data_IF_677783010089
#
_entry.id   IF_677783010089
#
_cell.length_a   1.000
_cell.length_b   1.000
_cell.length_c   1.000
_cell.angle_alpha   90.00
_cell.angle_beta   90.00
_cell.angle_gamma   90.00
#
_symmetry.space_group_name_H-M   'P 1'
#
loop_
_entity.id
_entity.type
_entity.pdbx_description
1 polymer ?
#
# COMPACT_ATOMS: atom_id res chain seq x y z
N UNK A 1 52.55 -29.37 17.72
CA UNK A 1 52.62 -28.17 18.64
C UNK A 1 51.98 -26.83 18.23
N UNK A 2 52.05 -26.53 16.91
CA UNK A 2 50.98 -25.31 16.65
C UNK A 2 49.81 -25.22 17.21
N UNK A 3 49.03 -25.92 16.10
CA UNK A 3 47.48 -26.65 16.82
C UNK A 3 47.24 -26.53 18.24
N UNK A 4 47.87 -26.84 19.32
CA UNK A 4 47.81 -26.80 20.62
C UNK A 4 48.31 -25.60 21.07
N UNK A 5 48.86 -24.83 20.73
CA UNK A 5 49.82 -23.44 21.24
C UNK A 5 48.18 -22.29 20.77
N UNK A 6 47.62 -22.72 18.98
CA UNK A 6 46.47 -21.84 19.18
C UNK A 6 45.03 -22.19 19.97
N UNK A 7 44.90 -23.69 20.06
CA UNK A 7 43.81 -24.05 21.44
C UNK A 7 43.97 -23.21 22.56
N UNK A 8 45.51 -23.10 23.00
CA UNK A 8 45.42 -22.60 24.62
C UNK A 8 45.19 -20.97 24.27
N UNK A 9 45.93 -20.37 23.33
CA UNK A 9 45.58 -18.91 23.03
C UNK A 9 43.75 -18.57 22.72
N UNK A 10 43.75 -19.46 22.07
CA UNK A 10 41.89 -19.32 21.92
C UNK A 10 41.33 -19.37 23.24
N UNK A 11 41.43 -19.96 23.91
CA UNK A 11 40.42 -20.43 25.20
C UNK A 11 41.15 -18.94 26.36
N UNK A 12 42.12 -18.44 26.15
CA UNK A 12 42.78 -17.37 27.65
C UNK A 12 42.87 -16.56 26.98
N UNK A 13 42.41 -15.81 26.12
CA UNK A 13 42.93 -14.62 25.33
C UNK A 13 41.26 -13.92 24.62
N UNK A 14 40.96 -14.63 24.11
CA UNK A 14 39.59 -14.47 23.87
C UNK A 14 38.40 -14.06 24.58
N UNK A 15 38.38 -14.38 26.35
CA UNK A 15 37.31 -13.80 27.00
C UNK A 15 37.98 -12.49 27.54
N UNK A 16 39.60 -12.16 27.39
CA UNK A 16 39.66 -11.23 27.80
C UNK A 16 39.91 -10.58 27.05
N UNK A 17 40.48 -10.16 25.97
CA UNK A 17 39.70 -9.36 24.86
C UNK A 17 38.45 -8.95 24.78
N UNK A 18 37.67 -10.10 24.48
CA UNK A 18 36.14 -9.65 24.65
C UNK A 18 35.61 -8.82 25.97
N UNK A 19 36.47 -8.79 27.14
CA UNK A 19 35.87 -8.06 28.12
C UNK A 19 36.46 -6.68 28.46
N UNK A 20 37.63 -6.83 27.63
CA UNK A 20 38.15 -5.40 27.77
C UNK A 20 37.80 -4.65 26.64
N UNK A 21 37.54 -5.30 25.02
CA UNK A 21 37.09 -4.38 24.33
C UNK A 21 35.55 -3.59 25.00
N UNK A 22 34.86 -5.14 25.35
CA UNK A 22 33.51 -3.94 26.11
C UNK A 22 33.45 -2.90 26.77
N UNK A 23 34.27 -3.20 27.94
CA UNK A 23 34.52 -2.12 28.39
C UNK A 23 34.94 -0.83 27.86
N UNK A 24 35.79 -0.86 26.80
CA UNK A 24 35.99 0.30 26.40
C UNK A 24 35.18 1.38 25.41
N UNK A 25 34.16 0.40 24.81
CA UNK A 25 32.88 0.71 23.99
C UNK A 25 31.51 1.11 24.58
N UNK A 26 32.09 1.39 25.90
CA UNK A 26 30.65 2.47 26.21
C UNK A 26 31.06 3.53 25.10
N UNK A 27 29.94 4.11 24.08
CA UNK A 27 30.06 5.31 22.95
C UNK A 27 30.45 6.32 24.02
N UNK A 28 31.17 7.25 23.74
CA UNK A 28 31.08 8.43 24.29
C UNK A 28 29.58 8.62 24.53
N UNK A 29 28.95 9.39 25.60
CA UNK A 29 28.31 9.97 25.70
C UNK A 29 28.21 11.15 24.51
N UNK A 30 27.56 11.36 23.60
CA UNK A 30 27.56 12.33 22.93
C UNK A 30 26.71 13.85 23.11
N UNK A 31 27.02 14.37 24.19
CA UNK A 31 26.09 15.49 24.63
C UNK A 31 25.45 15.96 23.25
N UNK A 32 23.94 15.46 22.49
CA UNK A 32 23.25 15.86 21.87
C UNK A 32 23.51 17.53 21.99
N UNK A 33 24.00 17.89 21.15
CA UNK A 33 23.88 19.30 21.02
C UNK A 33 22.98 19.67 19.79
N UNK A 34 21.89 19.76 19.89
CA UNK A 34 20.42 19.79 18.42
C UNK A 34 20.66 21.05 18.45
N UNK A 35 21.20 21.44 16.80
CA UNK A 35 21.89 22.76 16.35
C UNK A 35 20.30 22.15 14.79
N UNK A 36 19.21 22.79 15.27
CA UNK A 36 18.42 23.08 14.07
C UNK A 36 18.72 24.60 13.39
N UNK A 37 18.82 24.23 11.99
CA UNK A 37 18.71 25.44 11.20
C UNK A 37 17.69 25.84 10.28
N UNK A 38 17.25 26.87 10.44
CA UNK A 38 16.03 27.25 9.85
C UNK A 38 16.55 28.36 8.66
N UNK A 39 15.79 27.96 7.02
CA UNK A 39 16.52 28.80 6.25
C UNK A 39 14.93 29.32 5.70
N UNK A 40 14.73 30.56 4.79
CA UNK A 40 14.24 30.79 4.52
C UNK A 40 14.56 31.76 3.00
N UNK A 41 13.50 31.14 2.36
CA UNK A 41 13.79 31.73 0.78
C UNK A 41 12.72 32.72 0.28
N UNK A 42 12.91 33.60 -0.44
CA UNK A 42 12.64 35.01 -0.55
C UNK A 42 12.97 34.84 -2.07
N UNK A 43 11.96 34.08 -2.80
CA UNK A 43 11.96 34.42 -4.12
C UNK A 43 10.64 33.92 -5.29
N UNK A 44 9.90 34.86 -5.71
CA UNK A 44 8.98 34.46 -6.98
C UNK A 44 7.57 34.55 -6.69
N UNK A 45 6.75 35.55 -5.98
CA UNK A 45 5.92 35.25 -6.96
C UNK A 45 4.16 34.73 -6.41
N UNK A 46 3.91 34.33 -5.58
CA UNK A 46 3.22 33.91 -4.40
C UNK A 46 3.21 33.80 -3.15
N UNK A 47 2.11 34.19 -2.28
CA UNK A 47 1.97 35.10 -1.47
C UNK A 47 1.72 33.77 -0.15
N UNK A 48 2.31 32.74 0.06
CA UNK A 48 2.24 31.56 0.66
C UNK A 48 3.92 31.32 0.92
N UNK A 49 4.12 31.82 2.51
CA UNK A 49 5.52 31.29 3.16
C UNK A 49 5.15 29.96 3.70
N UNK A 50 6.01 28.79 2.93
CA UNK A 50 5.86 27.67 3.40
C UNK A 50 7.62 27.57 4.41
N UNK A 51 7.89 27.25 5.28
CA UNK A 51 8.70 27.10 6.22
C UNK A 51 9.15 25.54 6.08
N UNK A 52 10.46 25.56 5.51
CA UNK A 52 11.21 23.91 5.42
C UNK A 52 11.76 23.94 6.52
N UNK A 53 11.52 22.93 7.54
CA UNK A 53 12.74 22.04 8.46
C UNK A 53 13.38 20.54 8.22
N UNK A 54 14.46 20.69 7.86
CA UNK A 54 15.04 19.33 7.38
C UNK A 54 16.03 18.93 9.11
N UNK A 55 15.98 18.26 9.99
CA UNK A 55 16.59 17.38 10.43
C UNK A 55 17.50 16.25 10.03
N UNK A 56 18.45 16.12 10.77
CA UNK A 56 19.75 14.89 10.76
C UNK A 56 19.20 13.79 11.49
N UNK A 57 18.42 13.54 11.96
CA UNK A 57 17.97 12.43 12.70
C UNK A 57 16.50 12.49 12.98
N UNK A 58 15.35 11.64 13.09
CA UNK A 58 14.45 11.25 13.12
C UNK A 58 13.85 11.18 14.57
N UNK A 59 14.66 11.35 15.30
CA UNK A 59 13.66 11.41 16.69
C UNK A 59 13.90 13.03 17.25
N UNK A 60 14.23 13.98 16.03
CA UNK A 60 13.81 15.15 16.48
C UNK A 60 12.99 16.11 16.14
N UNK A 61 12.30 15.68 15.24
CA UNK A 61 11.03 16.43 14.24
C UNK A 61 10.37 16.82 14.57
N UNK A 62 9.92 16.22 16.30
CA UNK A 62 8.80 17.11 17.70
C UNK A 62 9.55 17.98 17.92
N UNK A 63 10.61 18.38 18.22
CA UNK A 63 11.12 19.53 19.05
C UNK A 63 11.43 20.73 18.02
N UNK A 64 12.17 20.20 17.09
CA UNK A 64 12.58 21.66 15.74
C UNK A 64 11.23 22.34 15.53
N UNK A 65 10.10 21.73 15.43
CA UNK A 65 9.09 22.43 14.36
C UNK A 65 8.37 23.32 15.43
N UNK A 66 7.95 22.97 17.22
CA UNK A 66 7.46 23.82 18.10
C UNK A 66 8.74 24.95 18.21
N UNK A 67 9.76 24.80 17.92
CA UNK A 67 11.02 25.80 18.02
C UNK A 67 11.19 26.81 16.97
N UNK A 68 10.72 26.53 15.68
CA UNK A 68 10.45 27.45 14.68
C UNK A 68 9.02 28.07 14.77
N UNK A 69 8.08 27.44 15.01
CA UNK A 69 6.52 28.08 15.04
C UNK A 69 6.18 28.92 16.49
N UNK A 70 7.18 29.03 17.19
CA UNK A 70 6.84 29.68 18.35
C UNK A 70 7.83 30.91 18.49
N UNK A 71 7.43 32.20 17.90
CA UNK A 71 8.73 33.45 18.12
C UNK A 71 9.20 34.08 19.71
N UNK A 72 8.37 33.57 20.71
CA UNK A 72 8.63 33.62 22.00
C UNK A 72 9.60 32.94 23.02
N UNK A 73 10.49 32.28 22.65
CA UNK A 73 11.49 31.28 23.48
C UNK A 73 12.92 30.93 23.24
N UNK A 74 13.30 32.01 22.31
CA UNK A 74 14.76 31.88 22.29
C UNK A 74 14.92 33.52 22.21
N UNK A 75 15.96 33.23 23.63
CA UNK A 75 16.40 34.86 23.72
C UNK A 75 17.44 35.53 22.88
N UNK A 76 16.52 36.88 22.30
CA UNK A 76 17.85 37.56 21.82
C UNK A 76 19.02 37.96 21.37
N UNK A 77 19.74 36.90 21.06
CA UNK A 77 21.39 36.54 20.62
C UNK A 77 21.86 36.14 19.90
N UNK A 78 21.02 35.72 18.51
CA UNK A 78 21.42 35.24 17.56
C UNK A 78 20.30 35.65 16.52
N UNK A 79 20.66 36.62 15.40
CA UNK A 79 20.56 36.68 14.43
C UNK A 79 20.46 37.94 13.82
N UNK A 80 21.92 38.32 13.50
CA UNK A 80 22.23 39.68 12.74
C UNK A 80 23.42 39.23 11.97
N UNK A 81 23.45 38.87 10.81
CA UNK A 81 23.86 38.79 9.49
C UNK A 81 23.24 38.41 7.95
N UNK A 82 22.49 39.45 7.71
CA UNK A 82 21.76 39.50 6.38
C UNK A 82 23.35 40.22 5.60
N UNK A 83 23.39 39.53 3.91
CA UNK A 83 24.69 39.79 3.40
C UNK A 83 23.71 40.55 2.27
N UNK A 84 23.55 41.36 1.76
CA UNK A 84 23.14 41.35 0.05
C UNK A 84 24.05 42.08 -0.82
N UNK A 85 24.36 40.85 -1.47
CA UNK A 85 24.87 41.67 -2.43
C UNK A 85 24.13 41.81 -4.04
N UNK A 86 23.95 43.23 -4.32
CA UNK A 86 23.28 44.13 -4.84
C UNK A 86 24.24 43.97 -6.55
N UNK A 87 23.26 43.04 -7.36
CA UNK A 87 23.38 43.76 -9.14
C UNK A 87 23.15 44.17 -9.90
N UNK A 88 22.45 44.99 -10.21
CA UNK A 88 22.15 45.93 -11.46
C UNK A 88 20.66 46.08 -11.56
N UNK A 89 20.53 47.41 -11.31
CA UNK A 89 19.88 48.69 -11.91
C UNK A 89 18.23 48.47 -12.46
N UNK A 90 17.65 49.12 -11.60
CA UNK A 90 16.51 50.30 -11.84
C UNK A 90 15.64 51.15 -11.23
N UNK A 91 15.69 52.40 -11.69
CA UNK A 91 15.38 53.65 -10.92
C UNK A 91 14.16 54.14 -10.82
N UNK A 92 13.87 53.53 -8.80
CA UNK A 92 12.59 54.98 -8.61
C UNK A 92 12.92 54.76 -6.82
N UNK A 93 14.10 55.76 -6.33
CA UNK A 93 14.04 55.76 -4.75
C UNK A 93 12.17 56.88 -4.05
N UNK A 94 11.33 55.74 -3.39
CA UNK A 94 10.97 56.75 -2.62
C UNK A 94 11.35 56.36 -1.22
N UNK A 95 11.80 57.12 -0.73
CA UNK A 95 12.34 57.03 0.51
C UNK A 95 11.20 57.06 1.62
N UNK A 96 11.53 56.16 2.81
CA UNK A 96 11.03 56.03 4.21
C UNK A 96 12.26 56.76 4.97
N UNK A 97 12.35 57.94 5.74
CA UNK A 97 13.26 57.82 6.55
C UNK A 97 12.48 57.79 7.70
N UNK A 98 13.75 57.76 8.59
CA UNK A 98 13.52 56.99 10.04
C UNK A 98 12.98 58.36 10.82
N UNK A 99 11.80 58.27 11.79
CA UNK A 99 11.85 59.19 13.22
C UNK A 99 12.01 58.58 14.28
N UNK A 100 12.86 58.48 15.07
CA UNK A 100 13.68 58.32 16.70
C UNK A 100 12.39 58.21 17.54
N UNK A 101 12.17 57.46 18.58
CA UNK A 101 11.28 58.20 19.88
C UNK A 101 9.94 57.82 20.14
N UNK A 102 10.03 56.96 21.09
CA UNK A 102 9.07 56.98 21.53
C UNK A 102 8.01 55.71 21.86
N UNK A 103 7.94 55.30 22.96
CA UNK A 103 7.14 53.91 23.29
C UNK A 103 5.88 54.72 23.26
N UNK A 104 4.52 54.10 23.08
CA UNK A 104 3.59 53.91 23.24
C UNK A 104 3.09 52.23 22.76
N UNK A 105 2.58 51.78 23.86
CA UNK A 105 1.70 50.60 23.58
C UNK A 105 0.98 50.72 22.39
N UNK A 106 0.40 49.67 21.57
CA UNK A 106 -0.36 49.68 20.44
C UNK A 106 -0.99 48.24 20.69
N UNK A 107 -2.47 48.05 21.89
CA UNK A 107 -3.72 47.44 21.78
C UNK A 107 -4.39 47.32 20.19
N UNK A 108 -3.72 46.82 19.70
CA UNK A 108 -4.55 46.60 18.36
C UNK A 108 -6.03 45.67 18.54
N UNK A 109 -6.66 46.43 18.91
CA UNK A 109 -8.44 45.99 19.18
C UNK A 109 -8.78 45.00 17.67
N UNK A 110 -8.87 43.59 17.63
CA UNK A 110 -9.63 42.95 16.43
C UNK A 110 -11.12 42.71 17.52
N UNK A 111 -11.62 43.58 16.58
CA UNK A 111 -12.94 43.99 16.84
C UNK A 111 -13.59 42.76 16.17
N UNK A 112 -14.83 41.88 17.06
CA UNK A 112 -15.43 41.27 17.01
C UNK A 112 -16.45 42.06 15.48
N UNK A 113 -16.52 40.88 14.73
CA UNK A 113 -18.10 40.80 13.50
C UNK A 113 -18.70 39.80 14.34
N UNK A 114 -19.70 40.19 14.79
CA UNK A 114 -20.77 39.33 15.24
C UNK A 114 -21.70 38.60 13.92
N UNK A 115 -21.11 37.22 13.71
CA UNK A 115 -21.88 36.22 12.34
C UNK A 115 -23.38 36.14 13.06
N UNK A 116 -24.29 36.26 12.29
CA UNK A 116 -25.80 36.10 12.63
C UNK A 116 -26.13 34.96 11.87
N UNK A 117 -25.75 33.76 12.26
CA UNK A 117 -26.06 32.29 12.28
C UNK A 117 -26.07 31.39 13.37
N UNK A 118 -26.31 31.62 14.54
CA UNK A 118 -26.07 29.92 15.04
C UNK A 118 -27.52 29.12 15.19
N UNK A 119 -27.12 28.49 13.95
CA UNK A 119 -27.66 27.04 14.23
C UNK A 119 -26.18 26.30 15.05
N UNK A 120 -27.00 25.37 15.78
CA UNK A 120 -26.13 24.43 16.94
C UNK A 120 -25.61 23.42 15.82
N UNK A 121 -25.11 23.62 14.77
CA UNK A 121 -23.89 22.51 13.81
C UNK A 121 -23.14 21.90 15.57
N UNK A 122 -23.83 20.50 15.36
CA UNK A 122 -23.31 19.50 16.23
C UNK A 122 -21.79 19.36 15.89
N UNK A 123 -20.69 19.84 16.82
CA UNK A 123 -18.80 19.23 16.44
C UNK A 123 -19.12 17.74 15.94
N UNK A 124 -19.22 17.16 14.65
CA UNK A 124 -18.84 15.75 14.87
C UNK A 124 -17.05 15.86 15.68
N UNK A 125 -17.49 15.21 16.29
CA UNK A 125 -16.32 14.26 16.62
C UNK A 125 -15.97 13.60 15.72
N UNK A 126 -14.56 13.69 14.86
CA UNK A 126 -13.83 12.56 13.95
C UNK A 126 -13.90 11.32 14.67
N UNK A 127 -14.09 10.80 15.56
CA UNK A 127 -13.15 9.72 15.96
C UNK A 127 -12.64 9.06 14.65
N UNK A 128 -11.05 9.33 14.75
CA UNK A 128 -10.46 8.31 14.14
C UNK A 128 -10.19 6.97 14.79
N UNK A 129 -11.26 6.21 13.87
CA UNK A 129 -10.73 4.28 14.39
C UNK A 129 -9.85 4.59 14.02
N UNK A 130 -8.66 4.41 15.37
CA UNK A 130 -7.26 3.63 14.31
C UNK A 130 -7.30 2.57 14.51
N UNK A 131 -7.86 1.75 13.39
CA UNK A 131 -7.52 0.41 12.76
C UNK A 131 -6.04 -0.11 13.16
N UNK A 132 -5.95 -0.59 14.54
CA UNK A 132 -4.48 -1.39 14.93
C UNK A 132 -4.32 -2.69 14.16
N UNK A 133 -3.61 -2.34 12.93
CA UNK A 133 -2.65 -3.47 12.32
C UNK A 133 -1.64 -4.17 12.83
N UNK A 134 -1.72 -5.34 13.29
CA UNK A 134 -0.28 -5.93 13.50
C UNK A 134 0.22 -6.40 12.76
N UNK A 135 1.39 -5.84 12.30
CA UNK A 135 2.29 -6.05 11.92
C UNK A 135 3.32 -7.06 12.40
N UNK A 136 3.67 -7.84 11.09
CA UNK A 136 4.51 -8.84 12.06
C UNK A 136 6.05 -8.84 10.83
N UNK A 137 7.33 -8.92 12.03
CA UNK A 137 8.43 -8.34 11.68
C UNK A 137 9.40 -9.38 11.28
N UNK A 138 9.99 -9.40 10.37
CA UNK A 138 10.52 -10.40 9.79
C UNK A 138 11.56 -11.37 10.72
N UNK A 139 11.58 -13.08 10.40
CA UNK A 139 12.48 -13.09 11.14
C UNK A 139 13.99 -13.54 10.78
N UNK A 140 14.91 -12.91 11.38
CA UNK A 140 16.49 -13.15 11.00
C UNK A 140 16.95 -14.45 11.19
N UNK A 141 17.32 -15.01 9.90
CA UNK A 141 17.60 -16.18 9.82
C UNK A 141 19.03 -16.41 9.99
N UNK A 142 20.02 -15.01 10.09
CA UNK A 142 21.20 -14.46 10.84
C UNK A 142 21.38 -13.56 11.93
N UNK A 143 21.10 -13.95 13.57
CA UNK A 143 21.08 -12.86 14.33
C UNK A 143 22.90 -12.61 14.25
N UNK A 144 23.51 -11.34 13.57
CA UNK A 144 24.28 -10.78 13.74
C UNK A 144 24.50 -10.03 15.86
N UNK A 145 23.02 -9.31 15.89
CA UNK A 145 23.34 -8.90 17.31
C UNK A 145 22.16 -9.72 18.02
N UNK A 146 22.40 -10.08 19.26
CA UNK A 146 21.36 -10.75 20.14
C UNK A 146 20.58 -9.22 20.34
N UNK A 147 20.81 -8.27 20.48
CA UNK A 147 20.16 -6.76 21.18
C UNK A 147 19.52 -6.23 20.03
N UNK A 148 19.47 -7.02 18.96
CA UNK A 148 19.12 -5.94 17.47
C UNK A 148 17.64 -6.31 17.66
N UNK A 149 16.72 -5.14 17.55
CA UNK A 149 15.52 -4.91 16.92
C UNK A 149 14.86 -3.72 16.14
N UNK A 150 13.72 -4.49 15.17
CA UNK A 150 13.31 -3.11 14.32
C UNK A 150 12.56 -2.38 14.80
N UNK A 151 12.95 -1.12 13.76
CA UNK A 151 12.19 0.00 14.39
C UNK A 151 10.74 -0.39 13.84
N UNK A 152 9.89 0.44 14.84
CA UNK A 152 8.29 0.15 14.71
C UNK A 152 8.20 1.02 13.10
N UNK A 153 7.47 0.57 12.22
CA UNK A 153 6.27 0.79 11.25
C UNK A 153 5.56 1.89 11.87
N UNK A 154 5.88 3.02 10.98
CA UNK A 154 5.35 4.54 11.09
C UNK A 154 4.19 4.84 10.47
N UNK A 155 3.15 4.63 10.75
CA UNK A 155 2.14 5.45 9.94
C UNK A 155 1.40 6.99 9.67
N UNK A 156 2.26 7.52 8.59
CA UNK A 156 1.78 8.93 8.55
C UNK A 156 0.92 9.57 7.71
N UNK A 157 -0.24 10.34 7.80
CA UNK A 157 -0.73 10.52 6.24
C UNK A 157 -1.08 9.79 5.51
N UNK A 158 -1.38 8.39 5.43
CA UNK A 158 -1.82 7.67 4.69
C UNK A 158 -0.58 6.92 4.02
N UNK A 159 0.09 7.00 4.59
CA UNK A 159 1.85 6.40 4.01
C UNK A 159 2.48 5.76 5.37
N UNK A 160 2.53 4.36 5.10
CA UNK A 160 3.49 3.24 5.57
C UNK A 160 4.60 3.05 5.59
N UNK A 161 5.65 3.93 6.23
CA UNK A 161 6.73 3.87 6.43
C UNK A 161 7.57 2.36 6.95
N UNK A 162 8.30 2.07 6.30
CA UNK A 162 8.98 0.36 6.80
C UNK A 162 10.48 0.54 6.62
N UNK A 163 11.05 0.23 7.61
CA UNK A 163 12.47 0.77 8.03
C UNK A 163 13.34 -0.73 8.01
N UNK A 164 12.54 -2.00 7.88
CA UNK A 164 12.97 -2.91 7.96
C UNK A 164 14.65 -3.26 7.14
N UNK A 165 14.37 -3.23 6.02
CA UNK A 165 15.92 -3.26 4.97
C UNK A 165 16.56 -2.60 5.21
N UNK A 166 16.40 -1.40 5.78
CA UNK A 166 17.63 -0.56 6.41
C UNK A 166 18.23 -0.49 7.40
N UNK A 167 17.59 -0.81 8.47
CA UNK A 167 17.57 -1.30 9.47
C UNK A 167 18.40 -2.60 10.12
N UNK A 168 18.31 -3.46 8.78
CA UNK A 168 19.10 -4.62 8.65
C UNK A 168 20.38 -4.64 7.87
N UNK A 169 20.33 -3.56 7.15
CA UNK A 169 21.30 -3.17 5.96
C UNK A 169 22.56 -2.32 7.37
N UNK A 170 22.09 -1.51 7.99
CA UNK A 170 22.91 -0.47 8.76
C UNK A 170 23.48 -1.47 9.81
N UNK A 171 22.90 -2.49 10.67
CA UNK A 171 23.53 -3.58 11.19
C UNK A 171 24.45 -4.08 11.32
N UNK A 172 23.94 -4.77 9.32
CA UNK A 172 25.08 -5.30 8.97
C UNK A 172 26.33 -4.51 8.99
N UNK A 173 26.43 -3.44 8.22
CA UNK A 173 27.25 -2.29 8.23
C UNK A 173 28.40 -2.10 9.12
N UNK A 174 27.61 -2.08 10.43
CA UNK A 174 28.11 -1.71 11.82
C UNK A 174 28.81 -3.14 12.34
N UNK A 175 28.02 -3.69 12.21
CA UNK A 175 29.00 -5.31 12.11
C UNK A 175 29.82 -5.50 11.60
N UNK A 176 30.36 -5.55 10.27
CA UNK A 176 31.08 -6.02 9.53
C UNK A 176 32.27 -4.65 9.91
N UNK A 177 32.24 -3.51 10.15
CA UNK A 177 33.03 -2.34 10.37
C UNK A 177 33.88 -2.57 11.50
N UNK A 178 33.07 -3.08 12.59
CA UNK A 178 33.38 -3.13 13.97
C UNK A 178 34.12 -4.78 14.10
N UNK A 179 33.90 -5.55 13.30
CA UNK A 179 34.52 -7.49 13.54
C UNK A 179 36.09 -6.52 12.63
N UNK A 180 35.92 -6.14 11.14
CA UNK A 180 37.61 -5.89 10.58
C UNK A 180 38.10 -4.96 11.44
N UNK A 181 37.60 -3.78 12.45
CA UNK A 181 38.49 -3.21 12.91
C UNK A 181 39.53 -4.12 14.24
N UNK A 182 38.59 -4.89 14.85
CA UNK A 182 38.98 -6.14 16.06
C UNK A 182 39.86 -6.97 15.51
N UNK A 183 39.94 -7.66 14.04
CA UNK A 183 40.90 -8.40 13.40
C UNK A 183 41.97 -7.41 13.16
N UNK A 184 41.68 -6.38 12.16
CA UNK A 184 43.06 -4.95 12.33
C UNK A 184 44.04 -5.11 13.23
N UNK A 185 43.42 -4.61 14.44
CA UNK A 185 43.95 -4.80 15.86
C UNK A 185 44.92 -5.69 16.06
N UNK A 186 44.45 -7.09 15.99
CA UNK A 186 44.71 -8.35 16.45
C UNK A 186 46.16 -8.50 14.95
N UNK A 187 46.06 -8.04 14.10
CA UNK A 187 46.98 -8.15 13.27
C UNK A 187 48.31 -7.32 13.29
N UNK A 188 47.80 -6.15 13.71
CA UNK A 188 49.25 -5.04 14.24
C UNK A 188 49.68 -5.43 15.56
N UNK A 189 48.98 -5.97 16.37
CA UNK A 189 49.55 -6.47 17.16
C UNK A 189 50.66 -7.87 17.27
N UNK A 190 50.22 -8.66 16.48
CA UNK A 190 50.83 -9.36 15.72
C UNK A 190 52.03 -9.33 15.05
N UNK A 191 52.41 -8.44 14.24
CA UNK A 191 53.67 -7.40 13.56
C UNK A 191 54.06 -7.25 14.69
N UNK A 192 53.75 -6.44 15.48
CA UNK A 192 54.30 -5.29 16.33
C UNK A 192 55.26 -6.62 17.60
N UNK A 193 54.79 -7.51 17.72
CA UNK A 193 55.55 -8.67 18.43
C UNK A 193 57.00 -9.30 17.56
N UNK A 194 56.41 -9.28 16.29
CA UNK A 194 56.75 -9.73 15.41
C UNK A 194 58.47 -8.61 14.86
N UNK A 195 58.22 -7.48 14.68
CA UNK A 195 59.03 -6.61 14.77
C UNK A 195 59.66 -6.25 15.87
N UNK A 196 59.79 -6.19 17.34
CA UNK A 196 60.16 -6.00 18.12
C UNK A 196 61.28 -7.56 18.63
N UNK A 197 60.85 -8.61 18.27
CA UNK A 197 61.27 -10.25 18.20
C UNK A 197 62.52 -10.45 17.00
N UNK A 198 62.31 -9.15 16.06
CA UNK A 198 63.24 -9.16 14.49
C UNK A 198 64.80 -8.45 14.91
N UNK A 199 65.02 -7.85 15.68
CA UNK A 199 66.28 -7.28 16.29
C UNK A 199 66.56 -6.67 14.93
N UNK A 200 68.47 -6.89 14.62
CA UNK A 200 68.84 -6.15 13.21
C UNK A 200 68.80 -7.35 11.91
N UNK A 201 68.06 -8.66 12.02
CA UNK A 201 67.77 -9.55 11.32
C UNK A 201 67.08 -8.93 9.79
N UNK A 202 67.06 -9.17 8.65
CA UNK A 202 66.16 -8.75 7.72
C UNK A 202 64.78 -9.40 8.30
N UNK A 203 64.42 -9.71 9.39
CA UNK A 203 62.72 -9.89 9.17
C UNK A 203 62.01 -8.60 9.39
N UNK A 204 62.67 -7.25 10.18
CA UNK A 204 62.10 -6.54 10.46
C UNK A 204 61.35 -5.88 9.24
N UNK A 205 61.60 -5.68 7.89
CA UNK A 205 61.14 -5.60 6.81
C UNK A 205 59.60 -6.04 6.58
N UNK A 206 59.78 -7.53 6.97
CA UNK A 206 58.94 -8.33 7.38
C UNK A 206 57.50 -7.61 7.53
N UNK A 207 57.58 -7.39 9.11
CA UNK A 207 56.50 -7.20 10.33
C UNK A 207 56.31 -5.67 10.03
N UNK A 208 57.34 -4.60 8.95
CA UNK A 208 56.39 -2.97 9.03
C UNK A 208 55.94 -3.72 7.67
N UNK A 209 56.12 -4.63 6.65
CA UNK A 209 54.96 -4.55 5.58
C UNK A 209 53.76 -5.22 5.81
N UNK A 210 53.85 -6.13 6.87
CA UNK A 210 52.56 -6.35 7.09
C UNK A 210 51.82 -5.50 8.53
N UNK A 211 52.18 -4.59 9.29
CA UNK A 211 51.60 -3.15 9.30
C UNK A 211 51.21 -2.23 8.70
N UNK A 212 51.83 -2.00 7.80
CA UNK A 212 51.43 -1.39 6.33
C UNK A 212 50.61 -1.70 5.72
N UNK A 213 50.14 -2.98 5.17
CA UNK A 213 49.24 -3.79 4.97
C UNK A 213 47.92 -3.61 5.48
N UNK A 214 47.84 -3.88 6.89
CA UNK A 214 46.20 -3.79 7.63
C UNK A 214 46.26 -2.23 7.40
N UNK A 215 47.19 -1.06 7.45
CA UNK A 215 47.14 0.12 7.76
C UNK A 215 46.22 0.91 6.76
N UNK A 216 46.61 0.06 5.68
CA UNK A 216 46.42 0.77 3.73
C UNK A 216 45.12 -0.18 3.93
N UNK A 217 44.24 -1.57 4.33
CA UNK A 217 43.47 -1.99 4.60
C UNK A 217 42.24 -1.27 5.02
N UNK A 218 42.53 -0.81 6.61
CA UNK A 218 42.01 0.12 7.04
C UNK A 218 41.34 1.51 6.31
N UNK A 219 42.32 1.85 5.61
CA UNK A 219 42.08 2.96 5.38
C UNK A 219 41.61 3.22 4.03
N UNK A 220 41.54 1.96 3.08
CA UNK A 220 40.47 1.52 1.99
C UNK A 220 39.22 1.51 3.06
N UNK A 221 38.83 0.58 3.62
CA UNK A 221 37.23 0.42 4.30
C UNK A 221 36.77 1.34 5.03
N UNK A 222 37.82 2.25 5.50
CA UNK A 222 36.62 3.87 6.21
C UNK A 222 37.14 4.95 4.87
N UNK A 223 37.82 4.35 3.78
CA UNK A 223 38.10 5.57 2.83
C UNK A 223 36.65 5.16 1.82
N UNK A 224 36.19 3.72 2.20
CA UNK A 224 35.08 3.71 0.80
C UNK A 224 33.75 3.95 1.28
N UNK A 225 33.56 3.62 3.12
CA UNK A 225 32.63 4.68 3.66
C UNK A 225 32.46 5.72 3.42
N UNK A 226 33.73 6.64 3.77
CA UNK A 226 34.04 7.59 3.46
C UNK A 226 32.91 8.55 2.13
N UNK A 227 33.76 7.86 0.79
CA UNK A 227 33.22 8.17 -0.54
C UNK A 227 32.20 8.13 -0.84
N UNK A 228 31.33 6.47 -0.41
CA UNK A 228 30.51 6.40 -0.28
C UNK A 228 29.30 7.81 0.37
N UNK A 229 29.40 8.37 1.49
CA UNK A 229 28.80 9.38 2.34
C UNK A 229 28.97 10.52 1.51
N UNK A 230 30.20 10.89 1.28
CA UNK A 230 30.68 12.20 0.77
C UNK A 230 29.75 11.92 -1.04
N UNK A 231 29.46 10.87 -1.99
CA UNK A 231 29.45 11.19 -3.18
C UNK A 231 27.92 11.17 -3.07
N UNK A 232 27.36 10.77 -2.18
CA UNK A 232 25.94 10.22 -1.75
C UNK A 232 25.34 9.98 -0.44
N UNK A 233 25.21 10.55 0.41
CA UNK A 233 25.30 9.73 2.00
C UNK A 233 24.25 8.94 1.81
N UNK A 234 22.72 9.18 0.93
CA UNK A 234 21.78 8.43 1.07
C UNK A 234 22.25 6.86 0.84
N UNK A 235 23.30 6.66 0.51
CA UNK A 235 23.98 5.12 0.31
C UNK A 235 24.21 4.67 1.14
N UNK A 236 24.41 5.34 2.40
CA UNK A 236 24.70 5.05 3.88
C UNK A 236 23.61 5.54 4.64
N UNK A 237 22.12 6.15 4.33
CA UNK A 237 21.63 6.21 5.20
C UNK A 237 19.97 5.72 4.44
N UNK A 238 19.73 4.27 4.91
CA UNK A 238 18.83 3.70 4.19
C UNK A 238 17.30 4.69 4.32
N UNK A 239 16.67 5.20 3.37
CA UNK A 239 15.45 5.30 3.43
C UNK A 239 14.49 4.60 3.72
N UNK A 240 13.14 4.46 4.33
CA UNK A 240 11.95 3.75 4.76
C UNK A 240 11.26 3.65 3.75
N UNK A 241 11.09 2.23 3.28
CA UNK A 241 9.85 2.25 1.93
C UNK A 241 8.73 2.66 2.84
N UNK A 242 8.45 3.98 1.82
CA UNK A 242 7.31 4.44 1.60
C UNK A 242 5.99 3.95 1.21
N UNK A 243 5.05 2.82 1.46
CA UNK A 243 3.92 2.50 0.97
C UNK A 243 3.06 3.18 0.95
N UNK A 244 2.45 3.99 0.37
CA UNK A 244 0.90 4.49 0.10
C UNK A 244 0.11 3.75 0.27
N UNK A 245 -0.88 3.61 1.21
CA UNK A 245 -1.85 2.89 2.02
C UNK A 245 -3.14 3.79 0.69
N UNK A 246 -2.67 2.32 -0.60
CA UNK A 246 -3.78 2.70 -1.58
C UNK A 246 -5.24 2.07 -0.21
N UNK A 247 -5.98 3.53 -0.25
CA UNK A 247 -7.22 3.64 -0.29
C UNK A 247 -7.88 2.71 -1.68
N UNK A 248 -8.90 1.81 -1.53
CA UNK A 248 -9.39 1.15 -2.46
C UNK A 248 -10.10 2.18 -2.89
N UNK A 249 -10.02 3.77 -3.32
CA UNK A 249 -10.18 4.45 -4.53
C UNK A 249 -11.09 3.36 -5.19
N UNK A 250 -12.56 3.71 -5.24
CA UNK A 250 -13.45 2.69 -6.21
C UNK A 250 -12.64 2.64 -7.25
N UNK A 251 -11.72 1.77 -7.61
CA UNK A 251 -11.88 1.06 -8.83
C UNK A 251 -12.99 1.32 -9.53
N UNK A 252 -12.92 2.27 -10.31
CA UNK A 252 -14.53 2.80 -11.20
C UNK A 252 -15.23 1.86 -11.61
N UNK A 253 -16.12 1.11 -10.80
CA UNK A 253 -16.74 0.32 -11.70
C UNK A 253 -17.11 -0.08 -12.92
N UNK A 254 -16.41 -0.53 -14.19
CA UNK A 254 -16.66 -0.05 -15.40
C UNK A 254 -17.89 0.04 -15.98
N UNK A 255 -18.45 1.06 -15.52
CA UNK A 255 -20.48 1.40 -15.94
C UNK A 255 -21.19 0.03 -14.82
N UNK A 256 -20.98 0.27 -14.06
CA UNK A 256 -22.12 0.00 -13.46
C UNK A 256 -23.14 1.58 -13.27
N UNK A 257 -23.91 1.42 -14.38
CA UNK A 257 -25.22 2.05 -14.42
C UNK A 257 -26.00 1.95 -13.31
N UNK A 258 -26.23 2.78 -12.16
CA UNK A 258 -27.48 2.17 -11.01
C UNK A 258 -28.70 2.10 -11.67
N UNK A 259 -28.63 0.14 -12.00
CA UNK A 259 -30.12 -0.37 -12.74
C UNK A 259 -31.07 -0.53 -11.15
N UNK A 260 -32.13 0.09 -11.70
CA UNK A 260 -33.25 -0.06 -10.51
C UNK A 260 -33.78 -0.59 -11.18
N UNK A 261 -33.56 -2.11 -10.30
CA UNK A 261 -34.48 -2.84 -10.56
C UNK A 261 -35.74 -2.94 -9.56
N UNK A 262 -36.67 -3.31 -10.80
CA UNK A 262 -38.28 -3.20 -9.86
C UNK A 262 -38.97 -4.34 -10.27
N UNK A 263 -39.51 -5.29 -9.73
CA UNK A 263 -40.73 -6.59 -9.82
C UNK A 263 -41.44 -6.86 -8.90
N UNK A 264 -42.26 -7.45 -9.29
CA UNK A 264 -43.32 -8.55 -8.56
C UNK A 264 -42.34 -9.92 -8.39
N UNK A 265 -42.32 -10.34 -6.84
CA UNK A 265 -41.90 -11.94 -6.33
C UNK A 265 -43.05 -12.87 -7.06
N UNK A 266 -42.54 -13.72 -7.84
CA UNK A 266 -43.28 -14.88 -8.25
C UNK A 266 -43.49 -15.55 -7.00
N UNK A 267 -44.98 -16.27 -7.11
CA UNK A 267 -45.49 -17.34 -5.83
C UNK A 267 -45.71 -18.67 -6.24
N UNK A 268 -45.10 -19.20 -7.62
CA UNK A 268 -45.20 -20.48 -8.46
C UNK A 268 -44.11 -20.84 -9.34
N UNK A 269 -43.12 -22.16 -9.08
CA UNK A 269 -42.08 -21.85 -9.85
C UNK A 269 -42.04 -23.20 -10.25
N UNK A 270 -41.55 -23.46 -11.41
CA UNK A 270 -41.36 -24.85 -12.20
C UNK A 270 -40.22 -25.01 -12.05
N UNK A 271 -39.95 -26.38 -12.94
CA UNK A 271 -38.12 -26.55 -13.61
C UNK A 271 -38.36 -27.00 -14.91
N UNK A 272 -38.10 -26.45 -16.06
CA UNK A 272 -38.13 -26.26 -17.46
C UNK A 272 -37.66 -27.72 -17.87
N UNK A 273 -38.11 -28.51 -19.02
CA UNK A 273 -38.06 -30.01 -19.55
C UNK A 273 -37.75 -29.84 -20.41
N UNK A 274 -36.65 -30.53 -21.08
CA UNK A 274 -36.67 -30.80 -22.60
C UNK A 274 -35.15 -31.72 -22.94
N UNK A 275 -35.09 -32.64 -23.94
CA UNK A 275 -34.03 -33.69 -24.52
C UNK A 275 -32.60 -32.63 -24.58
N UNK A 276 -32.91 -31.47 -24.84
CA UNK A 276 -31.11 -30.53 -25.05
C UNK A 276 -31.44 -29.50 -24.26
N UNK A 277 -32.01 -29.57 -22.91
CA UNK A 277 -31.81 -28.70 -21.84
C UNK A 277 -31.35 -29.53 -20.67
N UNK A 278 -30.16 -28.98 -20.21
CA UNK A 278 -29.38 -29.49 -18.97
C UNK A 278 -29.15 -28.66 -17.94
N UNK A 279 -29.64 -29.11 -16.41
CA UNK A 279 -30.12 -27.95 -15.10
C UNK A 279 -30.63 -28.42 -14.25
N UNK A 280 -29.49 -29.29 -13.28
CA UNK A 280 -30.20 -29.94 -12.37
C UNK A 280 -30.55 -29.13 -11.37
N UNK A 281 -32.04 -29.41 -11.37
CA UNK A 281 -33.25 -28.91 -10.97
C UNK A 281 -33.26 -27.10 -10.29
N UNK A 282 -32.93 -26.26 -11.59
CA UNK A 282 -32.95 -24.96 -11.58
C UNK A 282 -34.79 -24.36 -11.83
N UNK A 283 -35.14 -24.12 -10.55
CA UNK A 283 -36.57 -23.24 -10.42
C UNK A 283 -36.69 -22.13 -11.36
N UNK A 284 -37.73 -21.84 -12.10
CA UNK A 284 -38.01 -20.28 -12.40
C UNK A 284 -39.32 -20.54 -12.07
N UNK A 285 -39.64 -18.93 -12.40
CA UNK A 285 -41.00 -18.72 -12.49
C UNK A 285 -41.97 -19.67 -13.67
N UNK A 286 -43.42 -20.47 -12.93
CA UNK A 286 -44.21 -21.21 -13.96
C UNK A 286 -44.26 -20.62 -15.27
N UNK A 287 -44.11 -18.93 -15.76
CA UNK A 287 -44.91 -18.47 -16.98
C UNK A 287 -43.35 -18.28 -17.73
N UNK A 288 -42.11 -18.85 -16.78
CA UNK A 288 -40.82 -18.59 -17.94
C UNK A 288 -40.45 -20.18 -18.45
N UNK A 289 -41.38 -20.95 -17.57
CA UNK A 289 -40.77 -22.75 -17.80
C UNK A 289 -41.30 -22.64 -19.27
N UNK A 290 -42.35 -22.58 -19.27
CA UNK A 290 -43.10 -22.94 -21.48
C UNK A 290 -42.58 -21.97 -22.66
N UNK A 291 -42.07 -20.39 -22.08
CA UNK A 291 -41.30 -20.38 -22.99
C UNK A 291 -39.48 -20.51 -23.06
N UNK A 292 -39.25 -20.94 -22.10
CA UNK A 292 -37.80 -21.95 -21.49
C UNK A 292 -38.17 -23.03 -22.76
N UNK A 293 -38.60 -24.27 -22.59
CA UNK A 293 -38.71 -25.37 -23.71
C UNK A 293 -39.37 -25.05 -24.94
N UNK A 294 -40.00 -23.65 -25.36
CA UNK A 294 -40.39 -23.32 -27.02
C UNK A 294 -39.00 -22.58 -27.33
N UNK A 295 -38.25 -22.20 -26.50
CA UNK A 295 -36.78 -21.44 -27.11
C UNK A 295 -35.72 -22.55 -27.33
N UNK A 296 -35.83 -23.86 -26.15
CA UNK A 296 -35.41 -24.98 -26.08
C UNK A 296 -35.79 -26.18 -27.68
N UNK A 297 -37.18 -26.03 -27.91
CA UNK A 297 -37.30 -26.51 -29.34
C UNK A 297 -36.62 -25.66 -30.67
N UNK A 298 -36.51 -24.56 -30.64
CA UNK A 298 -36.11 -23.44 -31.38
C UNK A 298 -33.97 -23.71 -31.83
N UNK A 299 -33.58 -24.04 -30.29
CA UNK A 299 -32.07 -24.03 -30.36
C UNK A 299 -32.38 -26.02 -30.82
N UNK A 300 -32.99 -26.83 -30.87
CA UNK A 300 -32.95 -27.93 -30.99
C UNK A 300 -33.14 -28.22 -32.47
N UNK A 301 -33.95 -27.46 -33.07
CA UNK A 301 -33.91 -27.49 -34.74
C UNK A 301 -32.58 -26.69 -35.06
N UNK A 302 -31.76 -26.41 -34.20
CA UNK A 302 -30.48 -24.97 -35.05
C UNK A 302 -29.03 -26.65 -34.51
N UNK A 303 -29.33 -27.47 -33.99
CA UNK A 303 -28.77 -28.42 -33.20
C UNK A 303 -27.64 -28.17 -32.22
N UNK A 304 -28.32 -27.31 -31.20
CA UNK A 304 -27.86 -26.66 -30.45
C UNK A 304 -29.09 -26.96 -29.02
N UNK A 305 -28.27 -26.94 -27.74
CA UNK A 305 -28.84 -27.21 -26.38
C UNK A 305 -28.65 -25.99 -25.33
N UNK A 306 -29.24 -26.19 -24.16
CA UNK A 306 -29.10 -24.81 -23.11
C UNK A 306 -28.29 -25.78 -21.73
N UNK A 307 -27.99 -24.76 -21.31
CA UNK A 307 -27.39 -25.21 -19.93
C UNK A 307 -28.41 -24.05 -18.96
N UNK A 308 -28.94 -24.63 -18.00
CA UNK A 308 -29.24 -23.47 -16.80
C UNK A 308 -28.59 -23.75 -15.51
N UNK A 309 -27.69 -22.61 -15.36
CA UNK A 309 -26.75 -22.42 -14.08
C UNK A 309 -27.21 -22.49 -12.88
N UNK A 310 -28.33 -21.19 -12.93
CA UNK A 310 -29.24 -20.64 -11.86
C UNK A 310 -30.62 -20.15 -12.17
N UNK A 311 -31.60 -19.75 -11.46
CA UNK A 311 -32.66 -19.24 -11.85
C UNK A 311 -33.41 -18.24 -10.22
N UNK A 312 -34.34 -18.83 -9.96
CA UNK A 312 -35.20 -18.50 -8.41
C UNK A 312 -33.74 -18.43 -7.17
N UNK A 313 -33.73 -17.48 -6.60
CA UNK A 313 -32.86 -17.50 -5.61
C UNK A 313 -34.00 -16.96 -4.08
N UNK A 314 -33.45 -17.69 -3.50
CA UNK A 314 -34.02 -17.38 -1.79
C UNK A 314 -33.41 -15.92 -1.65
N UNK A 315 -34.36 -15.35 -0.56
CA UNK A 315 -33.62 -13.89 -0.32
C UNK A 315 -32.35 -14.19 1.01
N UNK A 316 -32.09 -15.57 1.71
CA UNK A 316 -31.45 -16.44 2.92
C UNK A 316 -30.37 -16.54 1.43
N UNK A 317 -30.17 -17.49 0.34
CA UNK A 317 -29.05 -17.83 -0.55
C UNK A 317 -28.81 -16.65 -1.15
N UNK A 318 -29.50 -15.83 -1.25
CA UNK A 318 -28.80 -13.86 -2.05
C UNK A 318 -28.12 -13.15 -1.18
N UNK A 319 -28.40 -13.79 0.39
CA UNK A 319 -27.63 -13.14 1.03
C UNK A 319 -26.22 -13.68 1.62
N UNK A 320 -26.45 -15.06 1.55
CA UNK A 320 -24.91 -15.58 1.27
C UNK A 320 -23.98 -15.49 0.12
N UNK A 321 -24.27 -15.12 -1.11
CA UNK A 321 -23.53 -14.99 -1.90
C UNK A 321 -23.50 -14.06 -2.52
N UNK A 322 -24.03 -13.16 -1.53
CA UNK A 322 -23.30 -11.13 -1.26
C UNK A 322 -22.87 -11.00 -0.16
N UNK A 323 -22.24 -11.78 0.93
CA UNK A 323 -21.40 -12.00 1.46
C UNK A 323 -19.94 -12.76 1.04
N UNK A 324 -20.37 -13.51 0.38
CA UNK A 324 -19.36 -14.30 -0.29
C UNK A 324 -18.59 -13.81 -1.31
N UNK A 325 -19.04 -12.79 -2.45
CA UNK A 325 -18.83 -12.27 -3.51
C UNK A 325 -18.74 -11.00 -3.36
N UNK A 326 -19.13 -10.38 -2.49
CA UNK A 326 -19.55 -8.70 -2.02
C UNK A 326 -18.47 -8.37 -1.22
N UNK A 327 -17.66 -7.17 -1.29
CA UNK A 327 -17.54 -6.14 -0.13
C UNK A 327 -18.31 -5.77 0.64
N UNK A 328 -18.73 -5.48 0.13
CA UNK A 328 -19.87 -4.81 0.87
C UNK A 328 -20.65 -5.40 1.83
N UNK A 329 -21.55 -4.83 2.82
CA UNK A 329 -22.53 -5.79 3.37
C UNK A 329 -24.08 -5.88 2.32
N UNK A 330 -24.34 -6.61 2.77
CA UNK A 330 -26.07 -7.45 2.19
C UNK A 330 -27.07 -5.78 3.24
N UNK A 331 -28.09 -5.92 1.99
CA UNK A 331 -28.81 -4.44 2.25
C UNK A 331 -28.16 -3.34 1.42
N UNK A 332 -27.02 -2.99 1.02
CA UNK A 332 -26.11 -2.40 -0.18
C UNK A 332 -26.84 -2.25 -1.49
N UNK A 333 -26.87 -0.89 -1.57
CA UNK A 333 -27.51 -0.42 -3.37
C UNK A 333 -26.72 -1.53 -4.54
N UNK A 334 -25.48 -1.16 -4.10
CA UNK A 334 -24.01 -1.70 -5.14
C UNK A 334 -23.49 -3.13 -4.19
N UNK A 335 -23.20 -4.08 -5.23
CA UNK A 335 -21.89 -5.18 -4.88
C UNK A 335 -20.63 -5.08 -5.48
N UNK A 336 -19.48 -4.07 -4.64
CA UNK A 336 -18.34 -4.19 -5.19
C UNK A 336 -17.66 -5.79 -5.31
N UNK A 337 -17.27 -6.97 -6.16
CA UNK A 337 -17.27 -7.65 -6.42
C UNK A 337 -16.07 -7.66 -5.47
N UNK A 338 -15.50 -9.08 -4.84
CA UNK A 338 -14.39 -8.65 -4.20
C UNK A 338 -13.68 -9.63 -5.31
N UNK A 339 -11.92 -9.61 -5.70
CA UNK A 339 -11.50 -9.97 -6.50
C UNK A 339 -11.57 -11.32 -7.25
N UNK A 340 -11.36 -11.78 -8.22
CA UNK A 340 -11.55 -12.91 -9.04
C UNK A 340 -13.23 -13.35 -8.78
N UNK A 341 -13.71 -12.51 -8.17
CA UNK A 341 -15.05 -13.23 -8.07
C UNK A 341 -16.46 -12.64 -9.09
N UNK A 342 -17.23 -13.20 -9.04
CA UNK A 342 -18.56 -12.90 -9.76
C UNK A 342 -19.37 -11.89 -9.19
N UNK A 343 -20.15 -10.63 -9.75
CA UNK A 343 -20.53 -9.82 -9.28
C UNK A 343 -22.06 -10.43 -8.97
N UNK A 344 -22.73 -10.26 -7.68
CA UNK A 344 -23.99 -10.25 -7.05
C UNK A 344 -24.78 -9.50 -6.93
N UNK A 345 -25.87 -9.98 -7.80
CA UNK A 345 -26.61 -9.07 -7.68
C UNK A 345 -27.20 -8.17 -6.23
N UNK A 346 -27.13 -6.86 -6.33
CA UNK A 346 -27.28 -6.43 -4.93
C UNK A 346 -29.00 -6.64 -4.42
N UNK A 347 -29.00 -6.74 -2.83
CA UNK A 347 -30.59 -6.61 -2.57
C UNK A 347 -30.46 -5.34 -1.23
N UNK A 348 -31.10 -4.32 -2.43
CA UNK A 348 -31.17 -3.02 -2.02
C UNK A 348 -31.80 -2.87 -0.72
N UNK A 349 -31.46 -2.26 0.39
CA UNK A 349 -32.40 -2.66 1.50
C UNK A 349 -33.10 -3.33 1.93
N UNK A 350 -32.48 -4.72 2.00
CA UNK A 350 -32.97 -6.36 2.38
C UNK A 350 -34.08 -6.44 0.87
N UNK A 351 -34.56 -5.74 0.29
CA UNK A 351 -36.08 -6.35 -0.57
C UNK A 351 -35.68 -6.93 -1.76
N UNK A 352 -36.10 -8.36 -1.63
CA UNK A 352 -36.26 -9.16 -2.98
C UNK A 352 -36.34 -8.53 -3.97
N UNK A 353 -37.16 -7.66 -4.15
CA UNK A 353 -37.75 -6.77 -5.08
C UNK A 353 -36.77 -6.06 -6.02
N UNK A 354 -35.49 -5.93 -5.30
CA UNK A 354 -34.46 -5.21 -6.08
C UNK A 354 -33.31 -6.31 -6.53
N UNK A 355 -33.54 -7.41 -7.01
CA UNK A 355 -33.04 -8.26 -7.84
C UNK A 355 -34.06 -9.69 -8.25
N UNK A 356 -33.62 -9.42 -9.45
CA UNK A 356 -34.34 -10.42 -10.65
C UNK A 356 -34.16 -12.10 -10.30
N UNK A 357 -32.95 -12.51 -9.54
CA UNK A 357 -33.22 -13.78 -8.87
C UNK A 357 -34.42 -14.39 -7.98
N UNK A 358 -34.22 -13.02 -7.13
CA UNK A 358 -34.82 -13.50 -5.47
C UNK A 358 -36.65 -12.87 -6.26
N UNK A 359 -36.79 -12.38 -7.18
CA UNK A 359 -37.64 -12.14 -7.76
C UNK A 359 -38.55 -13.51 -8.53
N UNK A 360 -37.74 -14.78 -9.12
CA UNK A 360 -37.95 -15.53 -9.98
C UNK A 360 -38.31 -15.21 -11.08
N UNK A 361 -38.00 -13.57 -11.82
CA UNK A 361 -37.81 -13.48 -12.86
C UNK A 361 -36.26 -13.51 -14.21
N UNK A 362 -35.82 -13.52 -13.47
CA UNK A 362 -34.27 -14.03 -14.01
C UNK A 362 -34.11 -15.53 -14.32
N UNK A 363 -32.70 -15.55 -14.79
CA UNK A 363 -32.13 -16.98 -14.89
C UNK A 363 -30.96 -16.95 -15.83
N UNK A 364 -30.39 -17.72 -15.18
CA UNK A 364 -28.57 -17.93 -15.68
C UNK A 364 -28.33 -19.22 -16.59
N UNK A 365 -28.21 -18.72 -17.53
CA UNK A 365 -28.21 -19.84 -19.15
C UNK A 365 -26.98 -19.50 -20.27
N UNK A 366 -26.51 -20.78 -20.19
CA UNK A 366 -25.50 -21.08 -21.86
C UNK A 366 -25.99 -21.73 -22.79
N UNK A 367 -25.60 -21.57 -23.88
CA UNK A 367 -25.78 -22.11 -25.07
C UNK A 367 -24.46 -23.53 -25.22
N UNK A 368 -25.48 -24.40 -25.36
CA UNK A 368 -24.82 -25.84 -25.39
C UNK A 368 -24.80 -26.45 -26.89
N UNK A 369 -23.78 -27.34 -27.34
CA UNK A 369 -23.45 -27.98 -28.26
C UNK A 369 -24.29 -29.59 -27.57
N UNK A 370 -24.88 -30.13 -28.73
CA UNK A 370 -25.41 -31.54 -28.45
C UNK A 370 -24.65 -32.55 -29.03
N UNK A 371 -23.73 -33.69 -28.34
CA UNK A 371 -22.58 -34.48 -28.74
C UNK A 371 -23.62 -35.76 -28.75
N UNK A 372 -24.28 -36.66 -29.29
CA UNK A 372 -24.83 -38.03 -28.97
C UNK A 372 -25.60 -38.22 -27.71
N UNK A 373 -26.70 -36.95 -27.72
CA UNK A 373 -27.01 -36.62 -26.47
C UNK A 373 -26.54 -35.89 -25.34
N UNK A 374 -25.39 -35.90 -25.26
CA UNK A 374 -24.30 -34.91 -24.01
C UNK A 374 -24.41 -33.75 -24.61
N UNK A 375 -25.32 -32.66 -23.13
CA UNK A 375 -25.06 -31.47 -23.93
C UNK A 375 -24.02 -31.12 -23.16
N UNK A 376 -23.27 -29.94 -23.78
CA UNK A 376 -21.47 -29.57 -23.34
C UNK A 376 -21.57 -27.90 -23.34
N UNK A 377 -21.25 -27.41 -22.79
CA UNK A 377 -21.23 -25.77 -22.62
C UNK A 377 -20.67 -24.97 -23.85
N UNK A 378 -20.87 -24.18 -24.66
CA UNK A 378 -20.10 -24.31 -25.55
C UNK A 378 -19.21 -23.00 -25.12
N UNK A 379 -19.29 -21.55 -24.50
CA UNK A 379 -17.98 -20.75 -23.90
C UNK A 379 -18.62 -20.48 -22.02
N UNK A 380 -17.40 -20.77 -21.78
CA UNK A 380 -17.15 -20.77 -20.24
C UNK A 380 -16.87 -19.67 -19.79
N UNK A 381 -18.00 -18.91 -18.67
CA UNK A 381 -18.06 -17.81 -18.29
C UNK A 381 -16.20 -16.88 -18.47
N UNK A 382 -15.74 -17.69 -17.69
CA UNK A 382 -13.78 -17.01 -18.01
C UNK A 382 -13.66 -16.48 -19.09
N UNK A 383 -13.81 -17.08 -20.40
CA UNK A 383 -13.48 -16.56 -21.49
C UNK A 383 -14.57 -16.05 -22.02
N UNK A 384 -15.82 -15.63 -21.72
CA UNK A 384 -16.57 -14.90 -21.96
C UNK A 384 -16.19 -13.43 -21.66
N UNK A 385 -16.23 -13.30 -20.34
CA UNK A 385 -15.70 -12.20 -19.48
C UNK A 385 -14.47 -11.81 -20.08
N UNK A 386 -13.74 -12.04 -20.90
CA UNK A 386 -12.32 -11.54 -21.43
C UNK A 386 -12.97 -10.78 -22.92
N UNK A 387 -13.49 -11.00 -23.31
CA UNK A 387 -14.18 -10.58 -24.26
C UNK A 387 -15.53 -10.64 -24.74
N UNK A 388 -16.46 -9.46 -24.24
CA UNK A 388 -18.03 -9.75 -24.00
C UNK A 388 -18.78 -9.67 -25.69
N UNK A 389 -18.17 -8.84 -26.80
CA UNK A 389 -18.30 -8.53 -28.13
C UNK A 389 -18.06 -10.17 -28.49
N UNK A 390 -17.22 -11.17 -28.40
CA UNK A 390 -16.49 -12.18 -29.11
C UNK A 390 -17.87 -13.38 -27.99
N UNK A 391 -18.03 -12.92 -27.01
CA UNK A 391 -19.31 -13.83 -26.66
C UNK A 391 -20.69 -14.07 -26.54
N UNK A 392 -21.21 -12.83 -27.52
CA UNK A 392 -22.45 -12.65 -27.61
C UNK A 392 -22.40 -12.88 -29.09
N UNK A 393 -21.13 -13.05 -30.00
CA UNK A 393 -21.33 -13.23 -31.34
C UNK A 393 -20.81 -14.68 -31.39
N UNK A 394 -20.42 -15.40 -30.46
CA UNK A 394 -20.26 -16.97 -30.20
C UNK A 394 -21.40 -17.46 -30.70
N UNK A 395 -21.56 -18.51 -31.71
CA UNK A 395 -22.34 -18.76 -33.10
C UNK A 395 -23.05 -19.50 -31.60
N UNK A 396 -22.79 -20.23 -30.58
CA UNK A 396 -23.87 -21.29 -29.62
C UNK A 396 -24.85 -20.40 -28.69
N UNK A 397 -24.07 -19.54 -28.46
CA UNK A 397 -24.83 -18.26 -27.22
C UNK A 397 -25.39 -17.90 -28.06
N UNK A 398 -24.92 -17.39 -29.26
CA UNK A 398 -25.58 -16.30 -30.04
C UNK A 398 -27.19 -16.70 -30.49
N UNK A 399 -27.41 -18.08 -31.00
CA UNK A 399 -28.56 -18.91 -31.24
C UNK A 399 -29.54 -19.13 -29.69
N UNK A 400 -28.63 -19.15 -28.82
CA UNK A 400 -29.68 -19.15 -27.68
C UNK A 400 -30.16 -18.06 -26.93
N UNK A 401 -29.55 -16.45 -27.50
CA UNK A 401 -29.73 -15.53 -26.97
C UNK A 401 -30.89 -14.83 -28.20
N UNK A 402 -30.79 -15.43 -29.39
CA UNK A 402 -31.80 -15.03 -30.17
C UNK A 402 -33.11 -15.86 -30.06
N UNK A 403 -32.92 -16.98 -29.71
CA UNK A 403 -33.95 -18.34 -29.23
C UNK A 403 -34.62 -17.69 -27.89
N UNK A 404 -33.90 -17.10 -26.65
CA UNK A 404 -34.54 -16.57 -25.92
C UNK A 404 -35.41 -15.17 -26.13
N UNK A 405 -34.91 -13.91 -27.17
CA UNK A 405 -35.45 -13.41 -27.30
C UNK A 405 -36.81 -13.38 -27.99
N UNK A 406 -36.74 -14.52 -29.05
CA UNK A 406 -37.79 -14.96 -29.63
C UNK A 406 -39.26 -15.31 -28.65
N UNK A 407 -38.85 -15.33 -27.44
CA UNK A 407 -39.51 -15.67 -26.54
C UNK A 407 -40.27 -15.11 -25.62
N UNK A 408 -39.51 -13.99 -25.45
CA UNK A 408 -39.51 -12.37 -25.19
C UNK A 408 -39.00 -12.29 -24.06
N UNK A 409 -37.69 -12.49 -23.92
CA UNK A 409 -37.24 -12.93 -22.79
C UNK A 409 -35.68 -11.29 -23.14
N UNK A 410 -35.39 -10.62 -21.94
CA UNK A 410 -34.37 -9.37 -22.50
C UNK A 410 -32.98 -10.20 -21.74
N UNK A 411 -31.96 -9.54 -22.19
CA UNK A 411 -30.44 -10.12 -21.75
C UNK A 411 -29.76 -9.15 -22.02
N UNK A 412 -28.73 -8.62 -20.41
CA UNK A 412 -27.88 -8.24 -19.55
C UNK A 412 -26.72 -7.47 -20.77
N UNK A 413 -26.51 -6.44 -21.44
CA UNK A 413 -25.34 -6.04 -22.17
C UNK A 413 -23.95 -6.75 -21.20
N UNK A 414 -23.89 -6.62 -20.33
CA UNK A 414 -22.88 -7.00 -19.38
C UNK A 414 -22.90 -8.79 -19.04
N UNK A 415 -23.91 -9.15 -19.35
CA UNK A 415 -23.97 -10.86 -18.58
C UNK A 415 -24.76 -11.83 -19.73
N UNK A 416 -24.17 -11.81 -21.12
CA UNK A 416 -24.55 -12.70 -22.05
C UNK A 416 -25.41 -14.56 -22.00
N UNK A 417 -25.34 -14.51 -20.44
CA UNK A 417 -26.28 -15.58 -19.93
C UNK A 417 -27.60 -15.02 -19.06
N UNK A 418 -27.07 -13.84 -18.87
CA UNK A 418 -28.49 -13.28 -17.86
C UNK A 418 -29.55 -13.23 -18.88
N UNK A 419 -30.92 -14.00 -18.09
CA UNK A 419 -32.24 -13.87 -19.14
C UNK A 419 -33.27 -12.76 -18.29
N UNK A 420 -34.01 -12.30 -18.62
CA UNK A 420 -34.82 -11.36 -17.57
C UNK A 420 -36.34 -11.65 -18.48
N UNK A 421 -37.57 -12.37 -17.25
CA UNK A 421 -38.75 -11.87 -18.19
C UNK A 421 -40.11 -11.83 -17.09
N UNK A 422 -40.30 -11.15 -16.70
CA UNK A 422 -40.38 -9.72 -17.47
C UNK A 422 -39.25 -8.91 -17.34
N UNK A 423 -38.38 -7.53 -18.28
CA UNK A 423 -37.37 -7.10 -17.90
C UNK A 423 -37.56 -6.30 -16.78
N UNK A 424 -36.43 -6.46 -15.76
CA UNK A 424 -36.48 -5.52 -14.45
C UNK A 424 -35.28 -4.42 -14.57
N UNK A 425 -34.36 -5.36 -15.30
CA UNK A 425 -33.15 -4.61 -15.26
C UNK A 425 -33.10 -3.70 -16.26
N UNK A 426 -32.63 -2.57 -16.20
CA UNK A 426 -32.85 -1.31 -16.67
C UNK A 426 -31.78 -1.64 -18.28
N UNK A 427 -30.55 -2.53 -18.49
CA UNK A 427 -29.93 -2.82 -19.16
C UNK A 427 -29.87 -4.24 -19.71
N UNK A 428 -31.24 -4.46 -19.79
CA UNK A 428 -31.68 -5.95 -20.02
C UNK A 428 -33.01 -5.11 -21.92
N UNK A 429 -32.16 -5.69 -22.51
CA UNK A 429 -32.64 -5.94 -23.94
C UNK A 429 -32.62 -6.82 -25.06
#
# INVERSE_FOLDING_TARGET
>A
MWRKFWQSIHKLILPCLFAVCFSLWAPPAFADTYNCFCWYWTDIGTDTESQYCWPTNLASIVYCEDSCSNPHTIGDQIFKSCIYTDTLGSSNPTRCSHAEGGASYAETICDRYPRPDDSPEAAATTTTTTTTYEFVAPELVVQLDPDFEFSPILSENGVLKITYLGDYLQMLYNYFLGTMTVVAIIVVMYHGVMYLLAGSSGRTKNATSGIRKVVWGLALLFGAVSLLKLVNPELTLFRALELEEVTADALMPYGESEESVSGTTCTSFGIPSGSNINGNNVQVCDPMVKNIEEAAKDLQSQGYGMILTSGYRSVEKQIELIKKYCINPPGSTTCNAKEGSPSACPLKDMDPKNCPHTTGSAVDMWGAEINNGVVTQCIIQKECLKDLEDCFENPCQKALIDAMKAEGFCVLASEPWHFEQPSMSSSCH
#
